data_IF_966435463971
#
_entry.id   IF_966435463971
#
_cell.length_a   1.000
_cell.length_b   1.000
_cell.length_c   1.000
_cell.angle_alpha   90.00
_cell.angle_beta   90.00
_cell.angle_gamma   90.00
#
_symmetry.space_group_name_H-M   'P 1'
#
loop_
_entity.id
_entity.type
_entity.pdbx_description
1 polymer ?
#
# COMPACT_ATOMS: atom_id res chain seq x y z
N UNK A 1 67.59 16.85 -22.41
CA UNK A 1 66.92 16.23 -23.09
C UNK A 1 65.99 15.25 -22.30
N UNK A 2 65.71 15.12 -21.63
CA UNK A 2 65.03 14.33 -20.51
C UNK A 2 63.46 15.02 -19.52
N UNK A 3 62.83 14.41 -19.04
CA UNK A 3 61.35 14.93 -18.69
C UNK A 3 60.38 15.72 -19.45
N UNK A 4 59.73 14.98 -20.50
CA UNK A 4 58.31 14.77 -20.71
C UNK A 4 57.61 13.73 -20.81
N UNK A 5 57.92 12.73 -20.59
CA UNK A 5 57.44 11.08 -20.69
C UNK A 5 56.75 10.75 -19.10
N UNK A 6 56.33 11.68 -18.46
CA UNK A 6 55.88 10.87 -17.33
C UNK A 6 54.55 11.75 -16.30
N UNK A 7 54.01 12.37 -17.15
CA UNK A 7 52.85 13.75 -16.30
C UNK A 7 51.82 13.05 -17.57
N UNK A 8 51.61 12.37 -18.48
CA UNK A 8 50.22 11.93 -18.87
C UNK A 8 49.90 10.25 -19.05
N UNK A 9 50.80 9.80 -17.93
CA UNK A 9 50.31 8.15 -17.84
C UNK A 9 49.72 7.92 -16.34
N UNK A 10 50.03 8.51 -15.37
CA UNK A 10 49.52 8.60 -14.08
C UNK A 10 48.47 9.04 -13.54
N UNK A 11 47.46 10.30 -14.59
CA UNK A 11 46.46 10.45 -14.39
C UNK A 11 45.24 9.69 -14.79
N UNK A 12 45.95 9.01 -15.97
CA UNK A 12 44.32 7.67 -16.70
C UNK A 12 44.26 6.67 -15.81
N UNK A 13 45.62 6.38 -15.04
CA UNK A 13 45.34 4.96 -14.44
C UNK A 13 44.56 5.46 -12.96
N UNK A 14 44.41 6.66 -12.47
CA UNK A 14 43.91 6.90 -11.53
C UNK A 14 42.77 7.18 -11.63
N UNK A 15 41.88 7.53 -12.85
CA UNK A 15 40.74 7.79 -13.10
C UNK A 15 40.27 6.47 -13.26
N UNK A 16 40.76 5.31 -13.98
CA UNK A 16 40.02 4.03 -14.36
C UNK A 16 39.81 3.10 -12.79
N UNK A 17 40.79 3.46 -11.91
CA UNK A 17 41.10 2.93 -9.97
C UNK A 17 39.46 3.34 -9.49
N UNK A 18 39.18 5.10 -9.70
CA UNK A 18 37.83 5.50 -9.03
C UNK A 18 36.57 5.07 -9.53
N UNK A 19 36.46 4.68 -10.62
CA UNK A 19 35.66 3.85 -11.77
C UNK A 19 35.44 2.62 -10.79
N UNK A 20 36.37 1.62 -10.73
CA UNK A 20 36.01 0.39 -10.16
C UNK A 20 35.82 0.02 -8.98
N UNK A 21 36.07 1.22 -7.91
CA UNK A 21 35.91 1.00 -6.76
C UNK A 21 34.42 1.33 -6.42
N UNK A 22 33.82 1.66 -7.09
CA UNK A 22 32.20 1.76 -7.34
C UNK A 22 30.93 0.48 -7.99
N UNK A 23 32.30 -0.71 -8.21
CA UNK A 23 31.84 -1.97 -8.44
C UNK A 23 31.50 -2.84 -7.67
N UNK A 24 31.60 -2.58 -6.41
CA UNK A 24 32.01 -4.09 -5.01
C UNK A 24 30.81 -3.59 -3.96
N UNK A 25 30.38 -2.36 -4.17
CA UNK A 25 29.32 -1.88 -2.63
C UNK A 25 27.90 -1.36 -3.40
N UNK A 26 26.70 -2.43 -3.23
CA UNK A 26 25.27 -2.14 -4.12
C UNK A 26 25.45 -0.44 -4.35
N UNK A 27 24.93 -0.22 -5.67
CA UNK A 27 24.62 1.10 -5.86
C UNK A 27 23.34 1.38 -5.27
N UNK A 28 23.52 2.28 -4.54
CA UNK A 28 22.32 2.94 -3.59
C UNK A 28 22.10 3.88 -4.75
N UNK A 29 20.86 4.15 -5.21
CA UNK A 29 20.40 5.61 -5.85
C UNK A 29 20.71 6.76 -5.11
N UNK A 30 21.79 7.67 -5.57
CA UNK A 30 21.86 8.67 -4.87
C UNK A 30 21.38 9.75 -5.94
N UNK A 31 19.73 10.19 -5.36
CA UNK A 31 19.08 11.50 -5.33
C UNK A 31 20.48 12.58 -5.80
N UNK A 32 20.23 12.71 -7.12
CA UNK A 32 20.75 13.83 -7.19
C UNK A 32 20.05 15.13 -7.33
N UNK A 33 20.46 15.88 -6.42
CA UNK A 33 19.94 17.47 -6.13
C UNK A 33 19.88 17.88 -7.74
N UNK A 34 18.73 18.63 -8.10
CA UNK A 34 18.69 19.12 -9.19
C UNK A 34 19.72 20.81 -9.88
N UNK A 35 20.69 20.71 -9.15
CA UNK A 35 21.39 21.98 -8.99
C UNK A 35 22.87 21.09 -9.56
N UNK A 36 22.89 20.54 -10.37
CA UNK A 36 24.09 19.84 -11.31
C UNK A 36 22.93 19.67 -12.77
N UNK A 37 22.65 21.03 -13.47
CA UNK A 37 22.68 20.94 -15.03
C UNK A 37 23.64 21.76 -15.39
N UNK A 38 24.11 21.25 -16.39
CA UNK A 38 25.53 21.92 -17.61
C UNK A 38 26.71 21.91 -17.02
N UNK A 39 27.50 20.81 -17.26
CA UNK A 39 28.86 20.57 -17.88
C UNK A 39 29.11 20.51 -19.56
N UNK A 40 28.84 21.28 -19.68
CA UNK A 40 29.03 21.92 -21.22
C UNK A 40 30.59 21.46 -21.97
N UNK A 41 31.15 20.37 -22.14
CA UNK A 41 32.23 20.07 -22.28
C UNK A 41 32.14 20.43 -23.88
N UNK A 42 32.97 21.89 -24.43
CA UNK A 42 33.31 21.80 -25.93
C UNK A 42 34.33 21.09 -26.32
N UNK A 43 34.17 20.23 -27.07
CA UNK A 43 35.04 19.30 -27.71
C UNK A 43 35.36 19.58 -29.39
N UNK A 44 36.01 20.65 -29.46
CA UNK A 44 36.62 21.00 -30.80
C UNK A 44 37.77 20.11 -31.06
N UNK A 45 37.85 18.87 -32.20
CA UNK A 45 38.86 17.60 -31.96
C UNK A 45 39.37 16.88 -31.45
N UNK A 46 38.76 15.42 -32.14
CA UNK A 46 39.92 14.06 -31.75
C UNK A 46 39.18 13.15 -31.65
N UNK A 47 39.50 12.03 -32.24
CA UNK A 47 39.59 10.61 -32.12
C UNK A 47 38.30 9.53 -31.68
N UNK A 48 37.83 8.56 -32.64
CA UNK A 48 36.74 7.38 -32.51
C UNK A 48 36.63 6.80 -31.03
N UNK A 49 38.23 6.57 -30.47
CA UNK A 49 37.74 6.20 -28.57
C UNK A 49 36.20 6.77 -27.79
N UNK A 50 36.50 8.11 -28.19
CA UNK A 50 35.22 8.61 -27.06
C UNK A 50 34.41 8.62 -27.89
N UNK A 51 33.66 8.84 -28.87
CA UNK A 51 32.29 8.30 -29.31
C UNK A 51 31.63 6.85 -29.32
N UNK A 52 32.61 6.14 -29.18
CA UNK A 52 32.64 4.74 -28.07
C UNK A 52 31.93 5.33 -26.34
N UNK A 53 32.78 5.86 -25.82
CA UNK A 53 32.04 6.24 -24.79
C UNK A 53 31.37 7.37 -24.53
N UNK A 54 30.75 8.21 -25.39
CA UNK A 54 29.15 8.84 -25.50
C UNK A 54 28.30 7.81 -25.94
N UNK A 55 28.51 6.83 -26.70
CA UNK A 55 27.40 5.87 -27.12
C UNK A 55 27.10 4.51 -25.98
N UNK A 56 28.26 4.36 -25.12
CA UNK A 56 28.34 3.76 -23.79
C UNK A 56 27.51 4.66 -22.19
N UNK A 57 27.87 5.44 -22.13
CA UNK A 57 27.18 6.41 -21.51
C UNK A 57 25.78 6.95 -21.56
N UNK A 58 25.32 7.34 -22.94
CA UNK A 58 23.69 7.43 -23.07
C UNK A 58 23.21 6.09 -23.24
N UNK A 59 23.89 5.09 -23.44
CA UNK A 59 23.15 3.48 -23.13
C UNK A 59 22.88 3.27 -21.72
N UNK A 60 24.29 3.41 -20.69
CA UNK A 60 24.11 3.18 -19.21
C UNK A 60 22.92 4.39 -18.93
N UNK A 61 22.81 5.60 -19.48
CA UNK A 61 21.68 6.37 -18.75
C UNK A 61 20.26 5.78 -19.26
N UNK A 62 20.12 5.44 -20.85
CA UNK A 62 18.89 5.02 -20.76
C UNK A 62 18.73 3.26 -20.48
N UNK A 63 19.39 2.57 -19.30
CA UNK A 63 19.65 1.55 -18.88
C UNK A 63 19.34 1.47 -17.08
N UNK A 64 19.24 2.84 -16.91
CA UNK A 64 19.36 2.79 -15.57
C UNK A 64 18.00 4.22 -15.25
N UNK A 65 17.17 4.30 -15.81
CA UNK A 65 15.84 5.31 -15.54
C UNK A 65 15.92 4.13 -14.25
N UNK A 66 15.58 5.09 -12.43
CA UNK A 66 15.94 4.56 -11.61
C UNK A 66 13.94 4.58 -11.84
N UNK A 67 13.10 3.46 -12.00
CA UNK A 67 12.01 3.31 -12.00
C UNK A 67 11.66 3.74 -10.28
N UNK A 68 10.64 4.66 -10.57
CA UNK A 68 10.07 4.69 -9.08
C UNK A 68 9.31 4.09 -8.53
N UNK A 69 9.23 3.05 -7.66
CA UNK A 69 8.33 1.93 -7.11
C UNK A 69 6.94 2.49 -7.10
N UNK A 70 5.76 1.78 -8.16
CA UNK A 70 4.33 2.11 -8.18
C UNK A 70 3.47 1.31 -7.10
N UNK A 71 4.13 0.21 -6.46
CA UNK A 71 3.38 -0.56 -5.27
C UNK A 71 4.68 -1.14 -4.14
N UNK A 72 4.31 -1.78 -2.93
CA UNK A 72 5.00 -2.32 -2.19
C UNK A 72 5.98 -3.78 -2.84
N UNK A 73 5.65 -4.15 -3.60
CA UNK A 73 6.08 -5.39 -4.58
C UNK A 73 7.55 -4.89 -5.50
N UNK A 74 7.26 -3.63 -6.03
CA UNK A 74 8.51 -3.70 -6.26
C UNK A 74 9.45 -3.31 -5.34
N UNK A 75 9.08 -2.48 -4.52
CA UNK A 75 9.98 -2.70 -3.03
C UNK A 75 10.69 -3.71 -3.01
N UNK A 76 9.72 -4.74 -2.97
CA UNK A 76 10.72 -6.23 -2.07
C UNK A 76 11.43 -6.63 -3.73
N UNK A 77 10.92 -6.22 -4.96
CA UNK A 77 12.25 -6.76 -5.68
C UNK A 77 13.03 -5.99 -5.54
N UNK A 78 13.15 -4.65 -5.64
CA UNK A 78 14.27 -3.91 -5.91
C UNK A 78 15.62 -4.51 -4.96
N UNK A 79 15.10 -4.39 -3.41
CA UNK A 79 15.95 -5.39 -2.40
C UNK A 79 14.96 -6.00 -2.00
N UNK A 80 15.10 -7.41 -1.70
CA UNK A 80 14.82 -8.56 -1.01
C UNK A 80 15.08 -8.28 0.48
N UNK A 81 16.05 -7.45 1.28
CA UNK A 81 16.21 -6.98 2.65
C UNK A 81 15.77 -6.00 2.97
N UNK A 82 14.74 -5.14 1.81
CA UNK A 82 14.35 -3.82 2.49
C UNK A 82 12.83 -4.78 3.71
N UNK A 83 13.09 -3.71 4.87
CA UNK A 83 12.27 -4.27 6.37
C UNK A 83 10.97 -3.66 5.95
N UNK A 84 10.16 -4.40 6.80
CA UNK A 84 8.69 -3.89 6.75
C UNK A 84 8.72 -2.54 7.25
N UNK A 85 8.03 -0.93 6.88
CA UNK A 85 8.55 0.07 6.90
C UNK A 85 7.17 1.20 6.21
N UNK A 86 7.58 2.45 6.38
CA UNK A 86 6.93 3.65 5.57
C UNK A 86 8.09 3.99 3.78
N UNK A 87 7.25 3.59 3.15
CA UNK A 87 7.97 4.20 2.13
C UNK A 87 7.08 4.87 1.03
N UNK A 88 7.19 5.61 -0.11
CA UNK A 88 6.58 6.81 -1.06
C UNK A 88 6.42 5.50 -2.24
N UNK A 89 5.60 5.49 -2.71
CA UNK A 89 5.33 4.96 -4.04
C UNK A 89 4.82 6.25 -4.81
N UNK A 90 4.94 5.59 -6.01
CA UNK A 90 5.02 6.68 -7.25
C UNK A 90 3.50 6.73 -8.20
N UNK A 91 2.32 7.00 -8.24
CA UNK A 91 0.68 6.41 -8.78
C UNK A 91 0.81 7.48 -9.67
N UNK A 92 0.67 7.26 -11.24
CA UNK A 92 0.45 8.58 -11.98
C UNK A 92 0.91 10.17 -11.87
N UNK A 93 2.54 9.68 -11.62
CA UNK A 93 2.84 11.14 -11.17
C UNK A 93 2.41 11.82 -9.40
N UNK A 94 1.61 10.71 -8.81
CA UNK A 94 1.76 11.41 -7.62
C UNK A 94 2.51 10.62 -6.52
N UNK A 95 2.86 10.95 -5.40
CA UNK A 95 3.66 10.20 -4.32
C UNK A 95 2.37 10.24 -3.54
N UNK A 96 2.40 8.72 -3.00
CA UNK A 96 1.77 8.05 -2.15
C UNK A 96 2.30 7.42 -0.91
N UNK A 97 2.17 8.13 0.29
CA UNK A 97 2.55 7.56 1.14
C UNK A 97 2.19 6.33 1.64
N UNK A 98 2.97 5.11 1.64
CA UNK A 98 2.38 3.55 2.61
C UNK A 98 3.32 3.48 3.41
N UNK A 99 3.03 1.94 4.29
CA UNK A 99 3.25 1.02 4.80
C UNK A 99 3.43 0.08 3.92
N UNK A 100 4.65 -0.47 4.06
CA UNK A 100 4.84 -2.02 3.24
C UNK A 100 5.01 -3.08 4.18
N UNK A 101 4.26 -4.04 4.81
CA UNK A 101 4.76 -4.99 5.68
C UNK A 101 5.00 -6.31 4.53
N UNK A 102 6.31 -6.88 5.12
CA UNK A 102 6.82 -8.08 4.60
C UNK A 102 6.21 -9.36 5.30
N UNK A 103 5.44 -9.90 5.71
CA UNK A 103 5.83 -11.35 6.06
C UNK A 103 5.25 -12.58 5.45
N UNK A 104 6.02 -13.64 5.52
CA UNK A 104 5.92 -15.16 4.71
C UNK A 104 5.75 -14.86 3.98
N UNK A 105 4.83 -15.51 3.40
CA UNK A 105 4.32 -15.42 1.86
C UNK A 105 3.67 -14.42 1.11
N UNK A 106 3.43 -13.27 1.90
CA UNK A 106 2.53 -12.44 1.71
C UNK A 106 3.05 -11.19 2.29
N UNK A 107 3.18 -10.07 1.46
CA UNK A 107 2.66 -8.83 2.30
C UNK A 107 1.96 -7.77 2.22
N UNK A 108 1.37 -6.79 2.92
CA UNK A 108 0.37 -6.05 2.58
C UNK A 108 0.71 -4.49 2.59
N UNK A 109 0.13 -3.89 1.74
CA UNK A 109 -0.01 -2.02 1.21
C UNK A 109 -0.86 -1.46 2.37
N UNK A 110 -0.40 -0.76 3.14
CA UNK A 110 -1.24 0.12 4.16
C UNK A 110 -0.96 1.34 3.60
N UNK A 111 -2.34 2.61 3.31
CA UNK A 111 -2.32 3.77 2.34
C UNK A 111 -2.50 4.57 3.72
N UNK A 112 -1.61 5.72 3.90
CA UNK A 112 -1.87 6.97 4.67
C UNK A 112 -2.92 7.58 4.40
N UNK A 113 -3.70 8.54 5.14
CA UNK A 113 -4.48 9.38 5.07
C UNK A 113 -3.85 10.51 4.40
N UNK A 114 -2.52 10.58 4.48
CA UNK A 114 -1.46 11.84 4.22
C UNK A 114 -1.70 11.74 2.96
N UNK A 115 -2.03 10.85 1.89
CA UNK A 115 -2.41 10.45 0.73
C UNK A 115 -4.14 11.12 0.22
N UNK A 116 -4.40 11.66 0.44
CA UNK A 116 -5.58 11.83 0.43
C UNK A 116 -6.01 12.58 -0.78
N UNK A 117 -5.35 13.55 -1.33
CA UNK A 117 -5.32 13.77 -2.59
C UNK A 117 -4.46 12.99 -3.63
N UNK A 118 -3.87 12.22 -3.69
CA UNK A 118 -3.34 11.30 -4.49
C UNK A 118 -4.23 10.05 -5.13
N UNK A 119 -3.80 10.40 -6.50
CA UNK A 119 -5.16 9.77 -7.90
C UNK A 119 -4.21 8.16 -7.61
N UNK A 120 -4.86 7.09 -7.05
CA UNK A 120 -4.87 5.98 -6.48
C UNK A 120 -4.98 4.89 -7.02
N UNK A 121 -4.39 4.36 -7.79
CA UNK A 121 -4.66 2.51 -8.54
C UNK A 121 -4.84 1.74 -7.62
N UNK A 122 -5.95 1.56 -7.44
CA UNK A 122 -5.49 0.42 -5.66
C UNK A 122 -5.66 -0.85 -6.08
N UNK A 123 -5.39 -1.45 -7.51
CA UNK A 123 -5.46 -2.85 -8.77
C UNK A 123 -4.06 -2.83 -8.20
N UNK A 124 -3.09 -1.78 -8.25
CA UNK A 124 -2.12 -1.96 -8.62
C UNK A 124 -1.34 -1.97 -6.83
N UNK A 125 -2.17 -2.31 -6.39
CA UNK A 125 -1.47 -2.43 -4.83
C UNK A 125 -1.65 -3.69 -4.19
N UNK A 126 -2.62 -4.68 -4.57
CA UNK A 126 -2.62 -5.75 -4.06
C UNK A 126 -2.74 -7.18 -5.75
N UNK A 127 -2.48 -8.19 -4.62
CA UNK A 127 -2.18 -9.35 -5.91
C UNK A 127 -2.81 -10.46 -5.69
N UNK A 128 -3.66 -10.25 -4.70
CA UNK A 128 -5.31 -11.29 -4.50
C UNK A 128 -6.00 -10.89 -3.92
N UNK A 129 -7.07 -11.20 -4.06
CA UNK A 129 -8.11 -10.96 -3.21
C UNK A 129 -9.38 -11.78 -2.38
N UNK A 130 -8.23 -12.76 -2.00
CA UNK A 130 -8.70 -14.15 -0.91
C UNK A 130 -8.92 -13.50 0.52
N UNK A 131 -8.46 -12.48 1.36
CA UNK A 131 -8.33 -12.43 2.56
C UNK A 131 -7.92 -10.76 2.25
N UNK A 132 -7.83 -9.97 3.06
CA UNK A 132 -7.46 -8.62 3.98
C UNK A 132 -6.34 -8.73 5.62
N UNK A 133 -5.57 -7.99 5.56
CA UNK A 133 -5.22 -7.21 6.82
C UNK A 133 -5.88 -6.10 7.50
N UNK A 134 -6.86 -6.33 8.44
CA UNK A 134 -6.83 -5.05 9.26
C UNK A 134 -6.34 -4.37 10.14
N UNK A 135 -5.53 -3.32 10.47
CA UNK A 135 -4.64 -3.21 11.72
C UNK A 135 -5.93 -2.06 12.77
N UNK A 136 -5.87 -2.42 13.80
CA UNK A 136 -6.22 -1.73 14.49
C UNK A 136 -5.52 -0.68 15.38
N UNK A 137 -6.20 0.91 16.04
CA UNK A 137 -5.79 1.51 16.85
C UNK A 137 -6.51 1.63 17.68
N UNK A 138 -6.08 1.19 19.31
CA UNK A 138 -7.01 1.43 20.16
C UNK A 138 -6.51 2.83 21.08
N UNK A 139 -7.37 3.94 21.57
CA UNK A 139 -7.51 4.70 22.68
C UNK A 139 -6.32 4.74 23.41
N UNK A 140 -5.87 3.24 23.77
CA UNK A 140 -4.55 3.40 24.84
C UNK A 140 -3.19 3.66 23.64
N UNK A 141 -3.38 3.61 22.59
CA UNK A 141 -2.66 3.76 21.65
C UNK A 141 -1.70 1.74 21.17
N UNK A 142 -2.47 1.02 21.87
CA UNK A 142 -2.23 -0.05 21.27
C UNK A 142 -2.81 -1.03 20.04
N UNK A 143 -1.89 -1.07 19.01
CA UNK A 143 -2.22 -1.76 17.86
C UNK A 143 -2.52 -2.93 17.69
N UNK A 144 -3.31 -3.80 17.02
CA UNK A 144 -3.84 -5.13 17.06
C UNK A 144 -4.19 -5.30 15.46
N UNK A 145 -4.14 -6.30 15.21
CA UNK A 145 -4.10 -6.98 13.71
C UNK A 145 -5.17 -7.97 13.91
N UNK A 146 -5.78 -8.50 12.33
CA UNK A 146 -6.42 -9.27 12.21
C UNK A 146 -6.52 -9.38 10.81
N UNK A 147 -6.65 -11.09 10.48
CA UNK A 147 -6.87 -11.34 8.87
C UNK A 147 -8.28 -11.39 8.78
N UNK A 148 -8.80 -10.88 7.47
CA UNK A 148 -10.67 -11.23 7.30
C UNK A 148 -10.66 -11.53 6.01
N UNK A 149 -11.99 -12.75 5.56
CA UNK A 149 -11.89 -13.38 4.78
C UNK A 149 -13.58 -13.13 4.47
N UNK A 150 -13.74 -13.45 3.22
CA UNK A 150 -15.32 -14.22 3.05
C UNK A 150 -15.54 -15.50 4.22
N UNK A 151 -16.74 -16.12 4.67
CA UNK A 151 -16.93 -17.15 4.70
C UNK A 151 -16.99 -18.26 3.91
N UNK A 152 -16.57 -19.61 4.61
CA UNK A 152 -15.79 -20.60 3.45
C UNK A 152 -17.35 -20.79 2.36
N UNK A 153 -18.12 -20.92 2.90
CA UNK A 153 -19.50 -21.03 1.70
C UNK A 153 -19.55 -19.58 0.57
N UNK A 154 -19.09 -18.57 0.60
CA UNK A 154 -19.25 -17.73 -0.63
C UNK A 154 -17.65 -17.78 -0.73
N UNK A 155 -16.32 -17.99 -0.37
CA UNK A 155 -15.58 -17.99 -0.99
C UNK A 155 -15.23 -18.38 -2.77
N UNK A 156 -16.03 -19.50 -2.76
CA UNK A 156 -15.62 -19.77 -4.75
C UNK A 156 -17.12 -19.25 -5.06
N UNK A 157 -17.24 -18.80 -4.77
CA UNK A 157 -18.86 -17.73 -5.00
C UNK A 157 -18.49 -15.89 -5.30
N UNK A 158 -17.62 -15.43 -4.50
CA UNK A 158 -17.09 -13.84 -4.26
C UNK A 158 -15.67 -13.69 -3.46
N UNK A 159 -14.81 -12.93 -4.23
CA UNK A 159 -13.64 -12.51 -3.89
C UNK A 159 -13.72 -11.26 -3.33
N UNK A 160 -12.79 -10.86 -2.00
CA UNK A 160 -12.91 -9.78 -1.58
C UNK A 160 -13.15 -8.75 -2.97
N UNK A 161 -13.46 -7.19 -2.14
CA UNK A 161 -13.57 -6.10 -3.52
C UNK A 161 -12.92 -5.54 -2.64
N UNK A 162 -11.56 -4.51 -3.61
CA UNK A 162 -10.80 -3.15 -2.91
C UNK A 162 -11.25 -2.07 -3.91
N UNK A 163 -11.24 -0.97 -3.51
CA UNK A 163 -11.60 -0.02 -4.34
C UNK A 163 -11.30 1.10 -3.79
N UNK A 164 -10.64 2.44 -4.18
CA UNK A 164 -11.10 3.93 -4.20
C UNK A 164 -11.88 4.58 -4.35
N UNK A 165 -12.83 5.20 -3.59
CA UNK A 165 -14.01 6.07 -3.80
C UNK A 165 -15.00 5.04 -5.02
N UNK A 166 -14.88 3.86 -4.58
CA UNK A 166 -16.11 3.06 -5.63
C UNK A 166 -16.50 1.76 -4.61
N UNK A 167 -17.62 1.44 -5.07
CA UNK A 167 -18.09 0.39 -4.99
C UNK A 167 -19.31 -0.20 -5.73
N UNK A 168 -18.76 -0.41 -7.13
CA UNK A 168 -19.24 -1.16 -8.11
C UNK A 168 -19.69 -2.25 -7.86
N UNK A 169 -21.05 -2.92 -8.17
CA UNK A 169 -21.80 -3.91 -7.77
C UNK A 169 -21.72 -4.52 -5.92
N UNK A 170 -21.75 -2.89 -5.49
CA UNK A 170 -21.63 -3.70 -4.21
C UNK A 170 -22.87 -2.34 -3.70
N UNK A 171 -23.00 -2.56 -2.44
CA UNK A 171 -23.84 -1.51 -1.43
C UNK A 171 -22.34 -0.39 -1.17
N UNK A 172 -23.09 0.83 -1.30
CA UNK A 172 -21.90 2.11 -1.29
C UNK A 172 -22.04 2.61 0.49
N UNK A 173 -21.07 2.92 0.87
CA UNK A 173 -21.19 4.03 2.18
C UNK A 173 -22.40 4.42 2.47
N UNK A 174 -22.48 4.61 3.81
CA UNK A 174 -24.20 5.55 4.66
C UNK A 174 -23.99 6.91 3.43
N UNK A 175 -24.72 7.31 3.02
CA UNK A 175 -24.95 8.76 2.18
C UNK A 175 -24.40 10.19 4.08
N UNK A 176 -24.89 9.55 5.22
CA UNK A 176 -24.26 10.73 5.91
C UNK A 176 -23.12 10.64 6.38
N UNK A 177 -22.21 10.16 5.40
CA UNK A 177 -20.78 9.58 6.00
C UNK A 177 -19.81 10.39 4.51
N UNK A 178 -21.22 10.79 3.45
CA UNK A 178 -20.47 11.26 2.02
C UNK A 178 -19.87 12.56 2.17
N UNK A 179 -19.39 13.11 3.49
CA UNK A 179 -18.49 14.33 3.30
C UNK A 179 -16.96 13.95 3.96
N UNK A 180 -17.00 12.92 4.44
CA UNK A 180 -15.49 11.81 4.69
C UNK A 180 -14.69 11.30 3.83
N UNK A 181 -15.00 11.58 2.23
CA UNK A 181 -14.34 11.29 1.41
C UNK A 181 -13.17 11.91 1.03
N UNK A 182 -12.20 11.32 0.66
CA UNK A 182 -11.87 10.10 -0.24
C UNK A 182 -11.79 8.76 0.79
N UNK A 183 -12.00 7.92 0.34
CA UNK A 183 -12.49 6.50 1.11
C UNK A 183 -11.97 5.25 0.50
N UNK A 184 -11.35 4.44 0.96
CA UNK A 184 -10.76 2.77 0.48
C UNK A 184 -12.59 1.62 0.66
N UNK A 185 -12.18 1.04 0.21
CA UNK A 185 -13.76 -0.05 0.03
C UNK A 185 -13.21 -1.26 0.55
N UNK A 186 -13.88 -2.15 1.19
CA UNK A 186 -13.36 -3.83 1.75
C UNK A 186 -14.75 -4.35 1.11
N UNK A 187 -15.58 -4.66 -0.08
CA UNK A 187 -16.66 -5.29 -0.14
C UNK A 187 -16.43 -6.80 0.27
N UNK A 188 -17.36 -7.79 0.97
CA UNK A 188 -17.23 -8.36 1.24
C UNK A 188 -18.25 -10.00 -0.15
N UNK A 189 -19.35 -9.19 0.18
CA UNK A 189 -20.42 -9.95 -0.62
C UNK A 189 -21.50 -8.73 -1.81
N UNK A 190 -21.27 -9.20 -3.23
CA UNK A 190 -22.02 -8.17 -4.09
C UNK A 190 -23.46 -8.54 -4.18
N UNK A 191 -24.03 -7.09 -4.15
CA UNK A 191 -25.22 -7.12 -4.07
C UNK A 191 -26.25 -8.49 -4.56
N UNK A 192 -26.00 -9.09 -5.70
CA UNK A 192 -26.80 -10.31 -5.94
C UNK A 192 -26.62 -11.40 -5.14
N UNK A 193 -25.76 -11.55 -4.34
CA UNK A 193 -25.39 -12.44 -3.28
C UNK A 193 -25.72 -11.78 -1.61
N UNK A 194 -25.42 -10.85 -1.56
CA UNK A 194 -25.76 -10.34 -0.41
C UNK A 194 -27.55 -10.60 -0.07
N UNK A 195 -28.42 -10.37 -1.15
CA UNK A 195 -29.76 -9.90 -0.66
C UNK A 195 -30.68 -11.23 -0.61
N UNK A 196 -30.00 -12.31 -0.90
CA UNK A 196 -30.14 -13.96 -0.94
C UNK A 196 -31.13 -14.48 0.67
N UNK A 197 -31.19 -13.37 1.69
CA UNK A 197 -32.03 -13.87 3.28
C UNK A 197 -31.12 -14.84 3.89
N UNK A 198 -30.05 -15.27 3.12
CA UNK A 198 -29.13 -16.23 3.54
C UNK A 198 -28.47 -15.60 5.20
N UNK A 199 -27.87 -17.18 5.77
CA UNK A 199 -26.28 -16.29 6.32
C UNK A 199 -25.66 -16.01 5.91
N UNK A 200 -24.52 -14.83 6.50
CA UNK A 200 -23.99 -14.38 5.71
C UNK A 200 -23.05 -13.40 6.59
N UNK A 201 -21.67 -13.05 6.39
CA UNK A 201 -20.57 -12.91 7.69
C UNK A 201 -19.19 -12.47 6.73
N UNK A 202 -18.41 -12.78 7.81
CA UNK A 202 -17.10 -12.49 7.60
C UNK A 202 -16.16 -13.78 8.25
N UNK A 203 -15.09 -14.09 8.14
CA UNK A 203 -14.32 -15.07 8.78
C UNK A 203 -13.14 -14.17 9.34
N UNK A 204 -12.81 -13.97 10.29
CA UNK A 204 -11.39 -13.50 11.03
C UNK A 204 -10.89 -14.14 11.80
N UNK A 205 -9.41 -14.48 11.85
CA UNK A 205 -8.71 -15.46 12.92
C UNK A 205 -8.88 -17.09 13.00
N UNK A 206 -9.30 -17.10 11.82
CA UNK A 206 -9.79 -18.80 11.41
C UNK A 206 -10.96 -19.22 12.08
N UNK A 207 -11.98 -18.07 12.39
CA UNK A 207 -13.13 -18.23 13.13
C UNK A 207 -14.51 -18.14 12.26
N UNK A 208 -15.26 -18.18 12.31
CA UNK A 208 -16.97 -17.83 11.32
C UNK A 208 -17.69 -16.93 11.97
N UNK A 209 -17.78 -15.63 11.62
CA UNK A 209 -18.42 -14.78 12.19
C UNK A 209 -19.93 -14.82 11.54
N UNK A 210 -20.97 -14.79 12.34
CA UNK A 210 -22.22 -15.15 11.02
C UNK A 210 -23.42 -14.39 11.43
N UNK A 211 -23.91 -13.79 10.54
CA UNK A 211 -25.86 -13.14 10.93
C UNK A 211 -26.59 -13.55 10.11
N UNK A 212 -27.63 -13.52 10.07
CA UNK A 212 -29.10 -13.85 8.99
C UNK A 212 -29.30 -12.77 8.39
N UNK A 213 -29.18 -12.33 6.82
CA UNK A 213 -29.94 -11.40 6.37
C UNK A 213 -31.36 -11.65 6.64
N UNK A 214 -32.19 -11.02 7.62
CA UNK A 214 -33.15 -11.15 7.64
C UNK A 214 -34.55 -10.01 7.09
N UNK A 215 -34.14 -9.13 5.67
CA UNK A 215 -34.63 -8.12 5.35
C UNK A 215 -34.11 -8.08 3.76
N UNK A 216 -33.57 -8.35 3.26
CA UNK A 216 -32.82 -9.07 1.87
C UNK A 216 -31.69 -7.65 1.44
N UNK A 217 -31.58 -6.24 2.87
CA UNK A 217 -30.70 -5.54 2.77
C UNK A 217 -29.14 -5.86 2.09
N UNK A 218 -28.84 -5.58 1.02
CA UNK A 218 -27.74 -6.24 0.69
C UNK A 218 -25.71 -5.68 0.80
N UNK A 219 -26.44 -4.68 1.87
CA UNK A 219 -24.87 -4.16 2.86
C UNK A 219 -23.96 -5.69 3.19
N UNK A 220 -22.86 -5.68 2.63
CA UNK A 220 -21.69 -6.45 2.96
C UNK A 220 -19.97 -5.50 3.16
N UNK A 221 -19.36 -4.73 3.94
CA UNK A 221 -18.84 -4.11 4.06
C UNK A 221 -18.08 -3.50 5.16
N UNK A 222 -16.94 -2.96 4.94
CA UNK A 222 -16.16 -1.95 5.77
C UNK A 222 -15.62 -0.90 4.71
N UNK A 223 -15.93 0.34 5.05
CA UNK A 223 -15.22 1.57 4.25
C UNK A 223 -14.46 2.49 5.44
N UNK A 224 -13.19 2.49 4.55
CA UNK A 224 -11.83 3.69 5.25
C UNK A 224 -12.30 5.46 4.68
N UNK A 225 -12.12 5.65 5.77
CA UNK A 225 -11.98 7.47 4.87
C UNK A 225 -10.82 8.10 5.47
N UNK A 226 -9.92 8.83 4.62
CA UNK A 226 -9.13 9.21 5.03
C UNK A 226 -9.66 10.61 5.52
N UNK A 227 -10.94 11.43 5.50
CA UNK A 227 -11.45 12.11 5.76
C UNK A 227 -10.31 13.66 5.84
N UNK A 228 -9.20 14.34 4.86
CA UNK A 228 -8.43 15.12 5.05
C UNK A 228 -9.43 16.54 5.47
N UNK A 229 -10.92 16.82 5.67
CA UNK A 229 -11.63 17.95 5.59
C UNK A 229 -12.15 17.80 6.89
N UNK A 230 -11.72 16.79 7.66
CA UNK A 230 -12.25 16.56 9.45
C UNK A 230 -13.66 16.42 9.52
N UNK A 231 -14.31 16.05 8.49
CA UNK A 231 -15.84 16.18 8.60
C UNK A 231 -16.24 15.33 9.88
N UNK A 232 -17.22 15.15 10.35
CA UNK A 232 -17.57 14.88 11.58
C UNK A 232 -18.34 13.31 10.99
N UNK A 233 -17.84 12.59 11.79
CA UNK A 233 -18.26 11.16 11.35
C UNK A 233 -19.55 10.80 11.74
N UNK A 234 -20.61 10.05 11.07
CA UNK A 234 -22.28 9.70 12.14
C UNK A 234 -21.72 8.99 13.12
N UNK A 235 -22.92 9.38 14.24
CA UNK A 235 -22.77 8.74 15.09
C UNK A 235 -23.76 7.25 15.27
N UNK A 236 -24.57 6.88 13.93
CA UNK A 236 -25.07 5.81 13.75
C UNK A 236 -24.77 4.73 13.89
N UNK A 237 -25.64 3.69 14.64
CA UNK A 237 -25.23 2.30 14.94
C UNK A 237 -25.08 1.85 16.17
N UNK A 238 -26.04 0.71 16.28
CA UNK A 238 -26.53 -0.29 17.24
C UNK A 238 -25.28 -1.36 17.65
N UNK A 239 -23.93 -1.12 18.45
CA UNK A 239 -23.40 -2.10 19.00
C UNK A 239 -24.10 -3.69 19.02
N UNK A 240 -23.81 -4.39 17.89
CA UNK A 240 -23.61 -6.16 18.58
C UNK A 240 -22.58 -6.45 18.54
N UNK A 241 -22.43 -7.49 18.88
CA UNK A 241 -21.23 -8.41 19.25
C UNK A 241 -20.51 -8.88 18.14
N UNK A 242 -21.79 -8.90 17.00
CA UNK A 242 -20.94 -9.54 15.78
C UNK A 242 -19.75 -8.46 15.38
N UNK A 243 -20.67 -7.04 15.00
CA UNK A 243 -19.76 -5.98 13.96
C UNK A 243 -18.47 -5.71 14.70
N UNK A 244 -18.67 -5.87 16.13
CA UNK A 244 -17.00 -5.85 16.81
C UNK A 244 -15.52 -7.13 16.82
N UNK A 245 -16.69 -8.27 16.38
CA UNK A 245 -16.05 -9.41 16.59
C UNK A 245 -14.35 -9.48 15.79
N UNK A 246 -14.26 -9.38 14.93
CA UNK A 246 -12.98 -8.96 13.92
C UNK A 246 -12.23 -7.97 14.85
N UNK A 247 -12.48 -6.86 15.68
CA UNK A 247 -11.80 -6.06 16.76
C UNK A 247 -11.30 -7.15 17.97
N UNK A 248 -12.46 -7.60 18.29
CA UNK A 248 -11.83 -8.47 19.77
C UNK A 248 -10.81 -9.73 19.61
N UNK A 249 -11.10 -10.35 17.96
CA UNK A 249 -10.11 -11.22 17.88
C UNK A 249 -8.91 -11.15 17.49
N UNK A 250 -8.64 -9.82 17.17
CA UNK A 250 -7.40 -9.18 16.53
C UNK A 250 -6.29 -9.84 17.29
N UNK A 251 -5.16 -9.46 16.85
CA UNK A 251 -3.96 -9.77 18.31
C UNK A 251 -2.88 -8.52 18.13
N UNK A 252 -2.09 -9.00 19.56
CA UNK A 252 -1.31 -7.27 19.89
C UNK A 252 -0.26 -7.33 18.38
N UNK A 253 0.26 -6.60 18.28
CA UNK A 253 0.91 -5.95 17.30
C UNK A 253 2.42 -5.68 18.18
N UNK A 254 3.59 -6.16 18.11
CA UNK A 254 4.85 -5.86 18.74
C UNK A 254 5.40 -4.11 18.24
N UNK A 255 5.47 -3.79 19.14
CA UNK A 255 6.15 -2.54 19.33
C UNK A 255 6.86 -2.02 17.65
N UNK A 256 8.20 -2.73 17.59
CA UNK A 256 8.97 -2.60 16.01
C UNK A 256 7.76 -2.04 14.94
N UNK A 257 6.80 -2.55 14.95
CA UNK A 257 6.12 -2.97 13.68
C UNK A 257 5.13 -2.40 13.86
N UNK A 258 5.03 -1.32 14.47
CA UNK A 258 3.61 -0.29 14.96
C UNK A 258 3.73 0.97 14.07
N UNK A 259 2.13 0.90 12.96
CA UNK A 259 2.72 1.97 12.36
C UNK A 259 2.62 3.40 12.86
N UNK A 260 2.47 4.29 12.07
CA UNK A 260 2.24 5.82 12.58
C UNK A 260 0.63 6.19 12.61
N UNK A 261 -0.20 6.91 13.34
CA UNK A 261 -1.45 7.46 13.33
C UNK A 261 -1.91 7.79 12.42
N UNK A 262 -0.87 7.93 11.26
CA UNK A 262 -1.50 8.92 9.85
C UNK A 262 -2.26 7.47 8.93
N UNK A 263 -2.25 6.62 9.23
CA UNK A 263 -2.31 4.74 9.04
C UNK A 263 -3.78 4.86 9.32
N UNK A 264 -4.15 5.16 10.67
CA UNK A 264 -5.57 4.67 10.86
C UNK A 264 -7.12 5.78 10.88
N UNK A 265 -7.49 5.35 10.25
CA UNK A 265 -8.90 6.07 9.59
C UNK A 265 -10.27 5.45 10.24
N UNK A 266 -10.46 6.83 10.26
CA UNK A 266 -12.26 6.67 10.77
C UNK A 266 -13.22 5.72 9.81
N UNK A 267 -14.19 4.65 10.02
CA UNK A 267 -14.62 3.80 9.85
C UNK A 267 -16.08 3.43 9.95
N UNK A 268 -16.76 2.70 8.71
CA UNK A 268 -17.85 2.48 9.22
C UNK A 268 -17.98 1.13 8.42
N UNK A 269 -19.01 -0.07 9.05
CA UNK A 269 -19.43 -1.50 8.54
C UNK A 269 -20.50 -1.16 8.81
N UNK A 270 -21.06 -2.19 7.66
CA UNK A 270 -23.04 -2.15 7.36
C UNK A 270 -22.35 -3.60 6.61
N UNK A 271 -23.95 -4.09 7.37
CA UNK A 271 -24.07 -5.56 7.16
C UNK A 271 -25.20 -5.76 6.95
N UNK A 272 -26.28 -6.39 5.60
CA UNK A 272 -27.62 -6.06 5.96
C UNK A 272 -28.36 -7.19 7.04
N UNK A 273 -29.43 -6.87 6.96
CA UNK A 273 -30.45 -7.71 7.39
C UNK A 273 -30.07 -7.44 9.30
N UNK A 274 -29.76 -8.30 9.96
CA UNK A 274 -29.94 -8.86 11.50
C UNK A 274 -28.12 -8.93 11.30
N UNK A 275 -27.39 -8.35 10.44
CA UNK A 275 -26.12 -7.99 10.69
C UNK A 275 -25.85 -6.32 11.29
N UNK A 276 -26.08 -5.47 11.30
CA UNK A 276 -26.14 -4.01 12.02
C UNK A 276 -25.49 -3.05 11.31
N UNK A 277 -25.24 -2.02 11.88
CA UNK A 277 -24.45 -0.68 11.38
C UNK A 277 -23.75 -0.57 12.60
N UNK A 278 -22.18 -0.18 12.00
CA UNK A 278 -21.39 0.73 13.27
C UNK A 278 -20.45 1.79 12.47
N UNK A 279 -20.24 2.17 13.04
CA UNK A 279 -18.89 3.20 13.10
C UNK A 279 -18.04 3.52 14.17
N UNK A 280 -16.48 3.66 13.66
CA UNK A 280 -15.60 3.98 14.25
C UNK A 280 -15.53 4.77 15.70
N UNK A 281 -16.78 5.60 15.61
CA UNK A 281 -17.16 6.99 16.56
C UNK A 281 -17.82 6.22 17.77
N UNK A 282 -18.40 5.33 17.47
CA UNK A 282 -19.39 4.58 18.58
C UNK A 282 -18.25 3.60 19.67
N UNK A 283 -17.22 3.02 18.88
CA UNK A 283 -16.29 2.42 19.60
C UNK A 283 -15.00 2.50 20.11
N UNK A 284 -14.92 3.83 19.57
CA UNK A 284 -13.90 4.51 19.94
C UNK A 284 -12.19 4.32 19.59
N UNK A 285 -12.69 3.31 17.84
CA UNK A 285 -11.25 2.36 17.34
C UNK A 285 -11.42 3.24 15.82
N UNK A 286 -9.99 3.57 15.52
CA UNK A 286 -9.41 3.84 14.38
C UNK A 286 -8.81 2.28 13.62
N UNK A 287 -8.84 2.45 12.38
CA UNK A 287 -8.73 1.20 11.63
C UNK A 287 -7.83 1.57 10.28
N UNK A 288 -6.96 0.80 9.74
CA UNK A 288 -6.37 0.32 8.78
C UNK A 288 -6.53 -0.78 7.70
N UNK A 289 -6.79 -0.51 6.49
CA UNK A 289 -6.78 -1.60 5.70
C UNK A 289 -5.44 -1.76 4.85
N UNK A 290 -4.92 -3.20 5.20
CA UNK A 290 -3.75 -3.90 4.02
C UNK A 290 -4.12 -4.69 3.06
N UNK A 291 -3.75 -3.81 1.82
CA UNK A 291 -3.95 -4.37 0.77
C UNK A 291 -3.18 -5.67 0.65
N UNK A 292 -3.25 -6.94 0.16
CA UNK A 292 -2.45 -8.02 0.14
C UNK A 292 -1.91 -8.22 -1.25
N UNK A 293 -0.57 -8.26 -0.99
CA UNK A 293 -0.20 -9.19 -2.26
C UNK A 293 0.95 -10.35 -1.55
N UNK A 294 1.13 -11.06 -3.12
CA UNK A 294 1.97 -12.58 -2.68
C UNK A 294 3.13 -11.98 -3.28
N UNK A 295 4.21 -12.74 -2.20
CA UNK A 295 5.67 -12.68 -2.26
C UNK A 295 5.92 -14.00 -2.79
N UNK A 296 6.34 -13.95 -4.34
CA UNK A 296 6.86 -15.23 -4.89
C UNK A 296 7.81 -15.58 -4.13
N UNK A 297 7.77 -17.09 -3.83
CA UNK A 297 8.97 -17.91 -3.51
C UNK A 297 10.46 -18.51 -4.71
N UNK A 298 11.09 -18.25 -4.09
CA UNK A 298 12.34 -18.21 -4.58
C UNK A 298 13.41 -19.33 -4.48
#
# INVERSE_FOLDING_TARGET
>A
MFSWILQNGIATTMLVSFVMIILFHGIRCIETDDRLSALEINVQSLTSSIVTIQHKLLSWNQLHQCVKPVSCLDIYFEDRRNPSGEYILYQREHAVKVYCLFEGDYGFTFISRKSADAVIDVNALYSTNEFAKIRVLKPTGDQREVLVENLLSFQNLSKLFFAMNSHDKYKGPSPENSGLHPYLFLGFLPINLAENGNSQGYRAKDMDFTFVNCDGNPNSYITFFFNPKLASLGSVGSTNDFMTHWITSSIAIEYPKYMDSSFYMDWEMHMGGCGGFLTSKVVNIKAALGLPFAIPKV
#
